data_IF_356621948599
#
_entry.id   IF_356621948599
#
_cell.length_a   1.000
_cell.length_b   1.000
_cell.length_c   1.000
_cell.angle_alpha   90.00
_cell.angle_beta   90.00
_cell.angle_gamma   90.00
#
_symmetry.space_group_name_H-M   'P 1'
#
loop_
_entity.id
_entity.type
_entity.pdbx_description
1 polymer ?
#
# COMPACT_ATOMS: atom_id res chain seq x y z
N UNK A 1 25.99 4.75 16.30
CA UNK A 1 24.69 5.32 15.53
C UNK A 1 25.33 5.13 14.09
N UNK A 2 23.99 5.03 13.79
CA UNK A 2 24.34 5.48 12.15
C UNK A 2 23.40 7.39 12.01
N UNK A 3 23.78 7.52 11.23
CA UNK A 3 23.46 9.20 10.64
C UNK A 3 22.68 9.42 9.17
N UNK A 4 21.57 9.67 9.12
CA UNK A 4 20.81 9.39 8.32
C UNK A 4 21.73 11.10 6.84
N UNK A 5 21.67 10.96 5.39
CA UNK A 5 21.25 12.15 4.81
C UNK A 5 20.52 13.64 5.11
N UNK A 6 19.07 13.24 5.87
CA UNK A 6 18.26 14.20 6.04
C UNK A 6 18.58 14.46 7.90
N UNK A 7 19.88 14.15 8.74
CA UNK A 7 20.23 14.69 9.90
C UNK A 7 19.57 13.85 10.85
N UNK A 8 19.09 12.67 10.33
CA UNK A 8 18.20 11.93 11.18
C UNK A 8 19.51 10.37 12.33
N UNK A 9 19.58 10.51 12.99
CA UNK A 9 20.28 9.54 14.04
C UNK A 9 19.52 8.59 14.28
N UNK A 10 19.87 6.92 14.15
CA UNK A 10 19.12 5.85 14.19
C UNK A 10 20.43 4.85 14.95
N UNK A 11 19.72 4.50 15.84
CA UNK A 11 20.34 3.95 16.96
C UNK A 11 20.40 2.25 16.45
N UNK A 12 21.99 1.61 16.72
CA UNK A 12 21.65 0.16 16.00
C UNK A 12 22.07 -0.66 17.30
N UNK A 13 22.44 -2.18 17.61
CA UNK A 13 22.94 -2.88 18.13
C UNK A 13 24.08 -3.30 17.86
N UNK A 14 25.06 -3.64 18.16
CA UNK A 14 26.36 -4.55 17.75
C UNK A 14 26.04 -5.61 16.91
N UNK A 15 24.63 -6.52 17.75
CA UNK A 15 24.44 -7.98 17.13
C UNK A 15 23.39 -7.13 15.54
N UNK A 16 22.74 -6.44 15.56
CA UNK A 16 22.30 -6.01 13.86
C UNK A 16 23.26 -5.24 13.12
N UNK A 17 24.56 -4.70 13.57
CA UNK A 17 24.99 -4.09 12.60
C UNK A 17 25.71 -4.87 11.75
N UNK A 18 25.65 -6.69 12.08
CA UNK A 18 26.41 -7.80 11.65
C UNK A 18 25.46 -7.79 9.98
N UNK A 19 24.40 -7.62 10.25
CA UNK A 19 23.95 -7.41 9.10
C UNK A 19 24.02 -6.39 7.94
N UNK A 20 24.87 -4.88 8.68
CA UNK A 20 24.60 -4.15 7.38
C UNK A 20 26.74 -4.16 7.21
N UNK A 21 27.33 -4.57 6.80
CA UNK A 21 28.18 -4.95 6.15
C UNK A 21 29.17 -3.64 6.06
N UNK A 22 28.52 -2.72 5.34
CA UNK A 22 29.50 -1.13 5.72
C UNK A 22 29.44 -0.68 6.83
N UNK A 23 27.90 -0.57 7.84
CA UNK A 23 28.14 -0.03 8.76
C UNK A 23 29.24 -0.97 10.02
N UNK A 24 29.36 -2.43 10.04
CA UNK A 24 30.18 -3.25 10.46
C UNK A 24 31.15 -3.08 11.00
N UNK A 25 31.79 -3.11 9.66
CA UNK A 25 33.19 -2.83 9.41
C UNK A 25 34.27 -1.66 10.07
N UNK A 26 32.77 -0.08 9.68
CA UNK A 26 33.39 1.13 10.37
C UNK A 26 33.24 0.74 12.21
N UNK A 27 31.94 0.34 12.49
CA UNK A 27 31.85 -0.22 14.16
C UNK A 27 32.80 -0.57 14.71
N UNK A 28 33.58 -1.46 13.84
CA UNK A 28 34.92 -2.30 14.46
C UNK A 28 35.80 -1.47 14.48
N UNK A 29 35.94 -0.99 13.42
CA UNK A 29 37.19 0.43 13.42
C UNK A 29 36.67 1.39 14.57
N UNK A 30 35.53 1.99 14.87
CA UNK A 30 36.00 2.79 15.60
C UNK A 30 34.34 2.78 16.48
N UNK A 31 34.16 2.06 17.08
CA UNK A 31 32.53 1.99 18.07
C UNK A 31 32.30 3.36 18.55
N UNK A 32 32.91 4.18 18.83
CA UNK A 32 31.87 5.59 19.01
C UNK A 32 31.47 6.81 17.96
N UNK A 33 32.29 6.27 16.88
CA UNK A 33 31.71 7.01 15.76
C UNK A 33 30.32 6.94 15.41
N UNK A 34 29.53 8.03 14.98
CA UNK A 34 28.12 8.55 14.24
C UNK A 34 28.90 8.21 12.95
N UNK A 35 28.04 7.15 12.21
CA UNK A 35 28.46 6.38 10.89
C UNK A 35 27.54 7.27 9.92
N UNK A 36 27.90 8.05 9.02
CA UNK A 36 27.20 8.70 8.07
C UNK A 36 26.95 7.62 6.82
N UNK A 37 25.72 7.89 6.41
CA UNK A 37 24.92 6.88 5.38
C UNK A 37 24.47 7.36 4.78
N UNK A 38 24.38 7.11 3.14
CA UNK A 38 23.46 7.69 2.27
C UNK A 38 22.25 7.16 1.85
N UNK A 39 21.58 7.08 2.91
CA UNK A 39 20.01 6.67 3.23
C UNK A 39 18.80 8.06 3.52
N UNK A 40 17.94 8.27 3.54
CA UNK A 40 17.04 9.12 3.95
C UNK A 40 16.52 8.43 5.37
N UNK A 41 16.25 9.01 6.12
CA UNK A 41 16.21 9.03 7.78
C UNK A 41 15.10 7.81 7.89
N UNK A 42 13.64 7.99 7.12
CA UNK A 42 12.57 6.82 7.41
C UNK A 42 12.81 5.57 6.76
N UNK A 43 13.97 5.34 5.79
CA UNK A 43 14.06 4.34 5.46
C UNK A 43 15.32 3.43 5.82
N UNK A 44 16.53 4.61 6.40
CA UNK A 44 17.15 3.86 7.27
C UNK A 44 16.68 3.56 8.65
N UNK A 45 15.97 4.10 8.90
CA UNK A 45 14.88 3.11 10.18
C UNK A 45 14.21 2.12 10.39
N UNK A 46 13.86 2.06 9.06
CA UNK A 46 12.87 0.80 8.49
C UNK A 46 13.78 -0.08 8.08
N UNK A 47 15.14 -0.20 7.97
CA UNK A 47 16.64 -1.03 7.69
C UNK A 47 17.05 -1.61 9.17
N UNK A 48 17.41 -0.40 10.10
CA UNK A 48 17.80 -0.43 11.00
C UNK A 48 16.52 -1.66 12.28
N UNK A 49 15.82 -0.91 11.80
CA UNK A 49 14.46 -2.01 12.79
C UNK A 49 14.67 -3.66 12.54
N UNK A 50 14.69 -3.76 10.65
CA UNK A 50 14.98 -4.68 10.59
C UNK A 50 16.06 -5.83 11.03
N UNK A 51 17.16 -5.23 10.93
CA UNK A 51 18.35 -5.73 11.72
C UNK A 51 18.29 -6.02 13.04
N UNK A 52 17.83 -5.21 13.65
CA UNK A 52 17.18 -5.86 15.57
C UNK A 52 16.70 -6.53 15.47
N UNK A 53 15.50 -6.57 14.34
CA UNK A 53 14.87 -7.79 14.75
C UNK A 53 15.24 -9.42 14.53
N UNK A 54 16.49 -9.10 13.66
CA UNK A 54 17.28 -10.35 13.49
C UNK A 54 18.60 -10.30 14.09
N UNK A 55 19.19 -9.58 15.46
CA UNK A 55 20.35 -8.97 15.59
C UNK A 55 21.06 -10.44 16.04
N UNK A 56 20.25 -11.58 16.94
CA UNK A 56 20.86 -12.90 17.15
C UNK A 56 20.79 -13.95 15.86
N UNK A 57 20.83 -13.19 14.94
CA UNK A 57 20.97 -14.05 13.26
C UNK A 57 19.31 -14.11 12.49
N UNK A 58 19.83 -14.29 11.29
CA UNK A 58 18.42 -14.70 9.97
C UNK A 58 18.98 -16.00 9.61
N UNK A 59 17.61 -16.80 10.02
CA UNK A 59 18.06 -18.16 9.20
C UNK A 59 16.77 -18.37 8.68
N UNK A 60 15.72 -17.75 8.58
CA UNK A 60 14.49 -17.74 8.02
C UNK A 60 14.36 -17.83 6.28
N UNK A 61 14.50 -18.92 5.92
CA UNK A 61 13.76 -19.17 4.43
C UNK A 61 12.75 -20.00 4.58
N UNK A 62 11.26 -19.99 4.23
CA UNK A 62 10.47 -18.71 3.94
C UNK A 62 10.41 -17.46 4.55
N UNK A 63 10.03 -16.37 4.40
CA UNK A 63 9.62 -14.89 4.78
C UNK A 63 9.15 -15.17 6.20
N UNK A 64 9.12 -14.89 7.30
CA UNK A 64 8.17 -15.14 8.40
C UNK A 64 6.99 -14.30 8.45
N UNK A 65 5.93 -14.02 9.03
CA UNK A 65 4.58 -13.28 9.09
C UNK A 65 5.16 -11.94 9.60
N UNK A 66 5.83 -11.82 10.39
CA UNK A 66 6.71 -10.50 10.83
C UNK A 66 6.95 -10.08 9.57
N UNK A 67 7.80 -10.53 8.69
CA UNK A 67 8.63 -9.53 7.68
C UNK A 67 7.42 -9.61 6.50
N UNK A 68 6.51 -10.32 6.47
CA UNK A 68 5.77 -10.36 5.44
C UNK A 68 4.61 -8.75 6.05
N UNK A 69 4.22 -8.56 7.43
CA UNK A 69 3.78 -7.40 7.87
C UNK A 69 4.65 -6.18 7.98
N UNK A 70 6.12 -5.95 8.08
CA UNK A 70 6.71 -5.36 8.27
C UNK A 70 6.92 -4.77 6.52
N UNK A 71 6.77 -5.64 5.68
CA UNK A 71 6.95 -5.05 4.36
C UNK A 71 5.84 -4.98 3.79
N UNK A 72 4.51 -4.58 4.35
CA UNK A 72 2.92 -4.77 4.13
C UNK A 72 2.82 -3.62 3.98
N UNK A 73 3.96 -2.21 3.19
CA UNK A 73 4.13 -0.97 2.77
C UNK A 73 3.59 -0.80 1.32
N UNK A 74 3.59 0.80 0.94
CA UNK A 74 3.42 0.93 -0.61
C UNK A 74 4.57 0.28 -1.77
N UNK A 75 4.46 0.29 -2.47
CA UNK A 75 5.42 -0.33 -3.78
C UNK A 75 6.70 0.74 -3.49
N UNK A 76 6.43 2.08 -3.82
CA UNK A 76 7.77 3.29 -3.88
C UNK A 76 8.21 3.10 -2.56
N UNK A 77 7.86 2.77 -1.51
CA UNK A 77 8.42 2.63 0.33
C UNK A 77 9.36 1.87 0.09
N UNK A 78 9.06 0.28 -0.53
CA UNK A 78 9.56 -0.76 -0.52
C UNK A 78 10.82 -0.66 -1.65
N UNK A 79 10.44 0.17 -2.64
CA UNK A 79 11.96 0.23 -3.71
C UNK A 79 12.38 1.32 -2.58
N UNK A 80 12.31 1.94 -2.15
CA UNK A 80 13.26 3.07 -1.28
C UNK A 80 14.43 2.13 0.13
N UNK A 81 13.13 1.35 0.38
CA UNK A 81 13.91 0.48 1.89
C UNK A 81 15.05 -0.44 1.05
N UNK A 82 14.72 -1.11 0.00
CA UNK A 82 15.39 -1.72 -1.20
C UNK A 82 16.57 -1.26 -1.75
N UNK A 83 16.75 0.03 -2.03
CA UNK A 83 17.68 1.03 -2.20
C UNK A 83 18.57 1.09 -1.06
N UNK A 84 18.31 1.51 0.32
CA UNK A 84 18.99 1.97 1.24
C UNK A 84 19.69 0.56 1.78
N UNK A 85 18.75 -0.92 1.78
CA UNK A 85 19.31 -2.23 1.87
C UNK A 85 20.72 -2.56 1.23
N UNK A 86 20.05 -2.01 -0.11
CA UNK A 86 21.64 -2.43 -1.20
C UNK A 86 22.55 -1.54 -0.69
N UNK A 87 22.26 -0.30 -0.27
CA UNK A 87 23.52 1.01 0.03
C UNK A 87 24.63 0.37 1.15
N UNK A 88 23.73 -0.06 2.35
CA UNK A 88 24.07 -0.63 3.54
C UNK A 88 24.49 -1.66 3.11
N UNK A 89 24.40 -2.50 2.03
CA UNK A 89 24.99 -4.06 2.19
C UNK A 89 24.27 -5.02 3.46
N UNK A 90 22.92 -4.91 2.81
CA UNK A 90 21.98 -5.61 4.04
C UNK A 90 21.50 -6.77 3.14
N UNK A 91 22.34 -7.74 2.37
CA UNK A 91 21.57 -9.09 1.98
C UNK A 91 20.04 -9.49 2.07
N UNK A 92 20.25 -9.82 3.09
CA UNK A 92 19.16 -11.00 3.26
C UNK A 92 17.90 -10.17 3.63
N UNK A 93 17.85 -8.30 3.91
CA UNK A 93 16.64 -7.64 3.63
C UNK A 93 16.63 -7.39 1.87
N UNK A 94 17.95 -7.49 1.29
CA UNK A 94 17.62 -7.20 -0.17
C UNK A 94 17.07 -8.22 -0.33
N UNK A 95 16.76 -9.39 -0.19
CA UNK A 95 15.99 -10.59 -1.11
C UNK A 95 15.05 -10.26 -0.54
N UNK A 96 14.44 -10.43 0.59
CA UNK A 96 13.39 -10.54 1.21
C UNK A 96 11.88 -9.27 0.34
N UNK A 97 13.01 -8.08 0.47
CA UNK A 97 11.92 -6.84 -0.32
C UNK A 97 12.05 -7.30 -1.93
N UNK A 98 12.97 -7.64 -2.71
CA UNK A 98 13.13 -7.91 -3.85
C UNK A 98 12.27 -9.43 -4.41
N UNK A 99 11.76 -10.30 -3.73
CA UNK A 99 11.17 -11.03 -3.65
C UNK A 99 9.17 -10.79 -3.50
N UNK A 100 8.95 -9.95 -2.64
CA UNK A 100 8.18 -8.99 -1.86
C UNK A 100 7.77 -8.06 -3.09
N UNK A 101 8.71 -7.87 -4.07
CA UNK A 101 8.27 -6.88 -5.37
C UNK A 101 7.92 -7.68 -6.47
N UNK A 102 8.50 -8.72 -6.77
CA UNK A 102 8.77 -9.78 -7.64
C UNK A 102 6.97 -10.25 -7.70
N UNK A 103 6.46 -10.73 -6.13
CA UNK A 103 5.59 -11.60 -5.81
C UNK A 103 4.14 -10.33 -6.56
N UNK A 104 4.17 -9.35 -5.95
CA UNK A 104 3.19 -7.83 -5.71
C UNK A 104 3.37 -7.94 -7.73
N UNK A 105 4.19 -7.56 -8.47
CA UNK A 105 4.42 -8.01 -9.35
C UNK A 105 3.60 -9.04 -10.71
N UNK A 106 3.80 -10.02 -10.10
CA UNK A 106 3.26 -11.62 -10.91
C UNK A 106 1.58 -11.53 -10.21
N UNK A 107 0.85 -10.98 -8.67
CA UNK A 107 0.19 -10.77 -8.33
C UNK A 107 -0.94 -9.78 -9.31
N UNK A 108 -0.31 -8.50 -9.80
CA UNK A 108 -0.64 -7.22 -10.63
C UNK A 108 -1.17 -8.05 -12.17
N UNK A 109 -0.46 -8.99 -12.67
CA UNK A 109 -0.09 -9.60 -13.93
C UNK A 109 -1.65 -9.88 -13.74
N UNK A 110 -1.74 -11.27 -12.82
CA UNK A 110 -2.58 -12.76 -12.95
C UNK A 110 -4.27 -11.54 -12.77
N UNK A 111 -3.68 -11.06 -12.16
CA UNK A 111 -5.46 -9.99 -11.46
C UNK A 111 -5.37 -9.33 -12.79
N UNK A 112 -4.95 -8.47 -14.14
CA UNK A 112 -5.01 -8.01 -15.08
C UNK A 112 -5.41 -9.09 -16.04
N UNK A 113 -4.57 -10.12 -16.00
CA UNK A 113 -5.67 -11.15 -16.89
C UNK A 113 -6.78 -12.01 -16.54
N UNK A 114 -6.83 -12.19 -15.51
CA UNK A 114 -8.36 -12.39 -14.70
C UNK A 114 -9.42 -11.56 -14.93
N UNK A 115 -9.29 -10.33 -15.33
CA UNK A 115 -10.15 -8.95 -15.45
C UNK A 115 -10.25 -9.33 -17.22
N UNK A 116 -9.31 -9.32 -17.31
CA UNK A 116 -9.37 -9.74 -19.04
C UNK A 116 -9.87 -11.22 -19.74
N UNK A 117 -10.01 -12.33 -18.70
CA UNK A 117 -10.93 -13.26 -19.02
C UNK A 117 -12.10 -13.02 -18.54
N UNK A 118 -12.45 -11.66 -18.29
CA UNK A 118 -13.83 -11.48 -17.30
C UNK A 118 -14.02 -11.98 -16.13
N UNK A 119 -13.11 -12.51 -15.64
CA UNK A 119 -13.29 -13.23 -14.04
C UNK A 119 -13.32 -12.23 -13.28
N UNK A 120 -14.96 -11.10 -13.09
CA UNK A 120 -14.93 -10.00 -12.27
C UNK A 120 -16.19 -9.92 -12.02
N UNK A 121 -17.08 -8.70 -11.04
CA UNK A 121 -18.18 -8.64 -10.55
C UNK A 121 -18.61 -7.56 -11.53
N UNK A 122 -19.96 -7.57 -12.07
CA UNK A 122 -20.46 -7.26 -12.69
C UNK A 122 -21.73 -6.23 -11.83
N UNK A 123 -21.48 -4.76 -11.82
CA UNK A 123 -22.09 -3.93 -11.01
C UNK A 123 -22.69 -2.57 -11.85
N UNK A 124 -23.54 -2.47 -11.47
CA UNK A 124 -24.72 -1.71 -12.64
C UNK A 124 -25.31 -0.22 -11.33
N UNK A 125 -24.96 1.01 -11.86
CA UNK A 125 -25.31 2.16 -11.12
C UNK A 125 -26.34 2.53 -11.27
N UNK A 126 -27.32 3.19 -10.54
CA UNK A 126 -29.05 3.87 -10.79
C UNK A 126 -29.06 4.46 -12.49
N UNK A 127 -28.01 5.06 -13.15
CA UNK A 127 -28.33 5.35 -14.34
C UNK A 127 -27.87 4.87 -15.30
N UNK A 128 -27.80 3.72 -14.94
CA UNK A 128 -27.33 2.04 -15.47
C UNK A 128 -26.36 1.97 -16.57
N UNK A 129 -25.14 2.84 -16.09
CA UNK A 129 -23.56 2.46 -16.45
C UNK A 129 -23.19 0.97 -15.72
N UNK A 130 -22.91 0.19 -16.50
CA UNK A 130 -22.25 -1.15 -16.14
C UNK A 130 -20.76 -0.99 -15.62
N UNK A 131 -19.96 -1.54 -14.16
CA UNK A 131 -18.75 -1.49 -14.09
C UNK A 131 -18.58 -2.68 -13.74
N UNK A 132 -16.79 -3.07 -14.36
CA UNK A 132 -16.30 -4.58 -13.99
C UNK A 132 -15.24 -4.40 -12.59
N UNK A 133 -15.48 -5.09 -11.35
CA UNK A 133 -14.74 -5.01 -10.40
C UNK A 133 -14.07 -6.56 -10.38
N UNK A 134 -12.92 -6.52 -9.49
CA UNK A 134 -12.18 -7.59 -9.60
C UNK A 134 -12.39 -8.01 -8.56
N UNK A 135 -12.85 -9.44 -7.96
CA UNK A 135 -12.92 -9.90 -6.94
C UNK A 135 -12.46 -9.33 -5.36
N UNK A 136 -10.90 -8.84 -5.59
CA UNK A 136 -10.33 -8.23 -4.35
C UNK A 136 -10.55 -6.96 -4.47
N UNK A 137 -10.78 -5.90 -5.48
CA UNK A 137 -11.08 -4.69 -5.54
C UNK A 137 -12.90 -4.48 -4.71
N UNK A 138 -13.77 -5.60 -4.94
CA UNK A 138 -14.72 -5.44 -4.77
C UNK A 138 -15.62 -5.84 -3.15
N UNK A 139 -14.05 -6.18 -2.22
CA UNK A 139 -14.10 -6.36 -1.24
C UNK A 139 -13.78 -5.00 -0.22
N UNK A 140 -13.39 -4.13 -1.09
CA UNK A 140 -13.20 -3.19 -0.16
C UNK A 140 -14.40 -2.34 -0.28
N UNK A 141 -15.09 -2.39 -0.91
CA UNK A 141 -16.35 -2.26 -0.26
C UNK A 141 -17.32 -3.21 0.75
N UNK A 142 -17.17 -2.66 2.05
CA UNK A 142 -18.46 -3.24 2.66
C UNK A 142 -19.38 -3.78 2.27
N UNK A 143 -20.29 -2.72 1.89
CA UNK A 143 -21.74 -2.95 1.14
C UNK A 143 -21.68 -3.98 0.28
N UNK A 144 -21.12 -3.94 -0.79
CA UNK A 144 -20.54 -4.63 -1.99
C UNK A 144 -20.66 -6.20 -1.57
N UNK A 145 -18.83 -5.87 -0.79
CA UNK A 145 -18.98 -7.70 -0.25
C UNK A 145 -19.98 -8.80 0.47
N UNK A 146 -20.85 -8.15 1.07
CA UNK A 146 -22.03 -7.91 1.97
C UNK A 146 -22.85 -9.14 0.62
N UNK A 147 -23.44 -7.99 -0.23
CA UNK A 147 -24.72 -8.77 -1.03
C UNK A 147 -24.17 -9.33 -1.60
N UNK A 148 -22.46 -9.87 -2.38
CA UNK A 148 -22.03 -11.01 -3.15
C UNK A 148 -22.00 -11.49 -1.97
N UNK A 149 -21.68 -11.64 -0.47
CA UNK A 149 -22.39 -13.27 0.34
C UNK A 149 -23.41 -13.30 0.40
N UNK A 150 -24.69 -12.70 0.90
CA UNK A 150 -25.43 -12.59 0.93
C UNK A 150 -26.33 -13.68 -0.47
N UNK A 151 -26.08 -12.66 -1.07
CA UNK A 151 -26.84 -13.56 -2.69
C UNK A 151 -26.11 -14.08 -2.75
N UNK A 152 -24.90 -14.91 -2.73
CA UNK A 152 -24.46 -16.26 -3.20
C UNK A 152 -23.54 -15.53 -5.06
N UNK A 153 -23.63 -14.02 -5.47
CA UNK A 153 -23.33 -13.71 -5.86
C UNK A 153 -21.61 -14.22 -6.45
N UNK A 154 -22.21 -15.09 -8.12
CA UNK A 154 -20.76 -15.53 -8.62
C UNK A 154 -20.40 -14.40 -9.66
N UNK A 155 -19.04 -14.64 -9.65
CA UNK A 155 -18.07 -14.00 -10.44
C UNK A 155 -18.64 -13.97 -11.92
N UNK A 156 -17.96 -13.70 -13.04
CA UNK A 156 -18.97 -13.38 -14.49
C UNK A 156 -20.78 -13.45 -13.85
N UNK A 157 -20.85 -12.35 -13.53
CA UNK A 157 -22.66 -12.22 -13.39
C UNK A 157 -23.40 -11.12 -14.01
N UNK A 158 -22.67 -10.89 -15.17
CA UNK A 158 -23.08 -10.06 -16.22
C UNK A 158 -24.37 -9.95 -16.71
N UNK A 159 -24.93 -11.24 -16.49
CA UNK A 159 -26.81 -11.29 -16.90
C UNK A 159 -27.59 -11.00 -16.07
N UNK A 160 -27.01 -10.66 -15.06
CA UNK A 160 -27.41 -10.31 -13.89
C UNK A 160 -26.89 -9.21 -12.56
N UNK A 161 -26.37 -7.94 -13.02
CA UNK A 161 -25.61 -7.73 -11.92
C UNK A 161 -26.18 -6.86 -11.28
N UNK A 162 -24.92 -6.52 -10.25
CA UNK A 162 -25.35 -6.23 -8.83
C UNK A 162 -25.80 -4.73 -9.06
N UNK A 163 -27.13 -4.31 -8.50
CA UNK A 163 -27.42 -2.88 -8.81
C UNK A 163 -27.40 -2.03 -7.53
N UNK A 164 -26.76 -0.96 -7.20
CA UNK A 164 -27.01 0.22 -7.06
C UNK A 164 -27.61 0.88 -6.73
N UNK A 165 -28.03 2.36 -6.00
CA UNK A 165 -28.88 3.31 -5.96
C UNK A 165 -27.87 4.36 -5.80
N UNK A 166 -26.80 4.30 -6.58
CA UNK A 166 -25.81 6.10 -6.86
C UNK A 166 -25.54 5.98 -7.87
N UNK A 167 -25.30 6.62 -8.73
CA UNK A 167 -25.27 7.30 -10.21
C UNK A 167 -23.38 7.09 -10.69
N UNK A 168 -23.56 6.77 -11.37
CA UNK A 168 -21.87 6.73 -12.23
C UNK A 168 -20.66 7.07 -11.49
N UNK A 169 -20.64 8.62 -11.88
CA UNK A 169 -20.12 9.67 -11.73
C UNK A 169 -18.85 9.72 -10.38
N UNK A 170 -19.72 9.35 -8.69
CA UNK A 170 -18.96 9.07 -7.53
C UNK A 170 -18.43 7.52 -7.79
N UNK A 171 -19.06 6.65 -8.64
CA UNK A 171 -18.83 5.45 -8.92
C UNK A 171 -17.22 5.46 -9.32
N UNK A 172 -17.28 5.43 -10.59
CA UNK A 172 -16.17 5.72 -11.80
C UNK A 172 -14.62 6.20 -10.41
N UNK A 173 -14.74 7.18 -9.63
CA UNK A 173 -13.70 7.42 -8.94
C UNK A 173 -13.66 6.09 -7.54
N UNK A 174 -14.81 6.25 -6.94
CA UNK A 174 -14.36 4.82 -5.92
C UNK A 174 -13.87 3.78 -6.61
N UNK A 175 -14.67 3.06 -7.86
CA UNK A 175 -13.98 2.20 -8.54
C UNK A 175 -12.56 1.84 -8.69
N UNK A 176 -12.35 3.09 -9.57
CA UNK A 176 -10.56 3.54 -9.63
C UNK A 176 -9.86 3.29 -8.78
N UNK A 177 -10.46 4.00 -7.37
CA UNK A 177 -9.35 3.39 -5.92
C UNK A 177 -9.29 2.21 -5.73
N UNK A 178 -10.49 1.56 -5.67
CA UNK A 178 -10.80 -0.33 -5.56
C UNK A 178 -10.02 -0.65 -6.31
N UNK A 179 -9.64 -0.69 -7.69
CA UNK A 179 -8.94 -1.10 -8.33
C UNK A 179 -7.58 -0.76 -8.00
N UNK A 180 -6.81 0.02 -7.65
CA UNK A 180 -5.46 0.35 -7.73
C UNK A 180 -5.24 -0.12 -5.82
N UNK A 181 -6.28 0.08 -4.95
CA UNK A 181 -5.70 -0.26 -3.85
C UNK A 181 -5.88 -1.61 -3.22
N UNK A 182 -6.59 -2.51 -3.95
CA UNK A 182 -7.14 -3.80 -3.77
C UNK A 182 -5.94 -5.10 -3.28
N UNK A 183 -4.66 -4.21 -3.54
CA UNK A 183 -3.45 -5.52 -2.82
C UNK A 183 -2.66 -4.67 -1.64
N UNK A 184 -2.79 -3.28 -1.19
CA UNK A 184 -2.19 -2.65 -0.58
C UNK A 184 -2.91 -3.17 0.90
N UNK A 185 -2.48 -3.90 1.65
CA UNK A 185 -2.28 -4.44 3.13
C UNK A 185 -2.15 -3.52 4.01
N UNK A 186 -2.04 -2.11 3.70
CA UNK A 186 -1.72 -0.67 4.38
C UNK A 186 -2.94 0.82 4.08
N UNK A 187 -4.24 0.17 4.53
CA UNK A 187 -5.09 1.55 3.69
C UNK A 187 -5.03 2.43 5.46
N UNK A 188 -4.50 3.80 4.71
CA UNK A 188 -3.99 4.98 5.84
C UNK A 188 -3.16 6.23 5.50
N UNK A 189 -2.64 5.61 4.24
CA UNK A 189 -1.60 7.19 3.88
C UNK A 189 -2.12 7.33 2.54
N UNK A 190 -2.48 8.48 1.94
CA UNK A 190 -3.12 8.95 1.09
C UNK A 190 -1.14 9.48 0.18
N UNK A 191 -1.93 8.66 -0.95
CA UNK A 191 -0.38 8.72 -1.66
C UNK A 191 -0.18 10.16 -2.32
N UNK A 192 0.12 10.03 -3.49
CA UNK A 192 0.79 11.04 -4.52
C UNK A 192 -0.81 10.48 -5.88
N UNK A 193 -0.83 9.36 -5.70
CA UNK A 193 -1.59 8.80 -7.23
C UNK A 193 -3.36 9.31 -6.46
N UNK A 194 -2.86 8.97 -4.79
CA UNK A 194 -4.90 9.48 -4.50
C UNK A 194 -5.43 10.76 -4.95
N UNK A 195 -4.14 11.68 -4.20
CA UNK A 195 -4.56 12.93 -4.26
C UNK A 195 -4.58 13.69 -5.99
N UNK A 196 -3.94 13.07 -7.08
CA UNK A 196 -4.05 13.54 -8.13
C UNK A 196 -5.44 13.11 -8.73
N UNK A 197 -5.93 11.23 -8.08
CA UNK A 197 -7.31 11.14 -8.40
C UNK A 197 -8.46 11.88 -8.22
N UNK A 198 -8.13 12.93 -7.12
CA UNK A 198 -8.87 13.54 -6.25
C UNK A 198 -8.96 14.67 -6.37
N UNK A 199 -8.00 14.94 -7.18
CA UNK A 199 -7.90 16.50 -7.45
C UNK A 199 -9.19 16.77 -8.56
N UNK A 200 -10.33 16.90 -7.85
CA UNK A 200 -11.87 16.82 -8.59
C UNK A 200 -12.19 18.17 -7.85
N UNK A 201 -13.51 18.33 -8.44
CA UNK A 201 -14.34 19.71 -8.22
C UNK A 201 -14.96 19.44 -6.56
N UNK A 202 -15.36 21.01 -5.93
CA UNK A 202 -15.31 20.62 -4.41
C UNK A 202 -17.23 20.12 -4.31
N UNK A 203 -17.77 19.80 -5.40
CA UNK A 203 -19.14 19.34 -5.90
C UNK A 203 -19.02 17.71 -5.64
N UNK A 204 -18.32 16.98 -6.52
CA UNK A 204 -17.70 16.09 -6.97
C UNK A 204 -17.16 15.24 -6.10
N UNK A 205 -16.33 15.83 -4.63
CA UNK A 205 -15.66 15.38 -3.69
C UNK A 205 -16.44 14.91 -2.72
N UNK A 206 -17.74 16.10 -2.74
CA UNK A 206 -19.09 15.70 -1.97
C UNK A 206 -19.45 14.54 -2.22
N UNK A 207 -19.76 13.82 -3.51
CA UNK A 207 -20.46 12.98 -3.98
C UNK A 207 -19.68 11.86 -3.85
N UNK A 208 -18.63 11.61 -4.06
CA UNK A 208 -17.45 10.97 -3.80
C UNK A 208 -17.44 10.20 -2.37
N UNK A 209 -17.69 11.68 -1.01
CA UNK A 209 -17.70 11.22 0.30
C UNK A 209 -18.89 10.23 0.14
N UNK A 210 -20.10 11.08 -0.16
CA UNK A 210 -21.50 10.19 0.19
C UNK A 210 -21.77 8.75 -0.07
N UNK A 211 -21.24 8.39 -1.40
CA UNK A 211 -21.29 7.27 -1.66
C UNK A 211 -19.89 6.27 -1.66
N UNK A 212 -18.85 6.61 -1.03
CA UNK A 212 -17.91 6.24 -0.05
C UNK A 212 -18.67 5.66 1.32
N UNK A 213 -18.81 6.50 1.48
CA UNK A 213 -19.92 5.74 3.30
C UNK A 213 -21.26 5.19 3.19
N UNK A 214 -21.93 5.08 1.75
CA UNK A 214 -22.52 3.85 1.32
C UNK A 214 -22.44 3.10 0.96
N UNK A 215 -21.25 2.90 0.35
CA UNK A 215 -20.44 1.66 -0.05
C UNK A 215 -19.71 0.77 0.90
N UNK A 216 -19.43 1.33 2.22
CA UNK A 216 -18.65 1.22 3.48
C UNK A 216 -17.40 1.10 2.79
N UNK A 217 -16.81 1.71 2.20
CA UNK A 217 -15.25 2.23 1.74
C UNK A 217 -14.61 2.87 2.74
N UNK A 218 -14.33 2.33 3.55
CA UNK A 218 -13.60 3.23 5.01
C UNK A 218 -12.15 3.96 4.88
N UNK A 219 -11.46 3.49 3.96
CA UNK A 219 -10.18 4.52 4.26
C UNK A 219 -10.20 5.48 2.48
N UNK A 220 -11.29 5.55 1.66
CA UNK A 220 -11.20 6.62 1.01
C UNK A 220 -12.23 7.61 1.81
N UNK A 221 -13.55 6.85 2.33
CA UNK A 221 -13.82 7.39 2.76
C UNK A 221 -12.91 8.89 3.69
N UNK A 222 -11.88 7.96 4.66
CA UNK A 222 -11.55 9.27 5.95
C UNK A 222 -10.79 10.15 5.05
N UNK A 223 -10.15 9.30 3.88
CA UNK A 223 -8.82 10.21 2.80
C UNK A 223 -9.60 11.58 2.13
N UNK A 224 -10.72 11.41 2.03
CA UNK A 224 -11.59 12.52 1.50
C UNK A 224 -12.41 13.38 2.32
N UNK A 225 -12.32 12.79 3.75
CA UNK A 225 -12.77 14.20 4.95
C UNK A 225 -11.45 14.33 5.63
N UNK A 226 -10.11 14.06 5.59
CA UNK A 226 -8.91 14.53 5.40
C UNK A 226 -8.55 15.55 4.68
N UNK A 227 -9.58 15.67 3.42
CA UNK A 227 -8.92 16.65 2.46
C UNK A 227 -9.75 17.94 2.70
N UNK A 228 -11.34 17.37 2.93
CA UNK A 228 -12.45 18.68 3.03
C UNK A 228 -12.48 19.33 4.47
N UNK A 229 -11.42 18.55 5.59
CA UNK A 229 -10.88 19.30 6.97
C UNK A 229 -10.06 19.90 6.68
N UNK A 230 -9.39 20.22 5.46
CA UNK A 230 -7.77 21.19 5.47
C UNK A 230 -8.44 22.70 5.45
N UNK A 231 -6.99 23.86 5.54
CA UNK A 231 -7.74 24.97 5.89
C UNK A 231 -7.61 25.60 4.45
N UNK A 232 -8.72 25.83 3.65
CA UNK A 232 -8.50 26.57 2.32
C UNK A 232 -9.72 25.89 1.46
N UNK A 233 -10.23 24.75 2.40
CA UNK A 233 -11.18 23.96 1.37
C UNK A 233 -13.02 25.02 1.26
N UNK A 234 -13.36 24.72 -0.12
CA UNK A 234 -14.26 25.55 0.22
C UNK A 234 -14.56 26.89 -0.20
N UNK A 235 -12.94 27.72 -0.79
CA UNK A 235 -12.93 28.82 -1.13
C UNK A 235 -12.16 28.81 -2.82
N UNK A 236 -13.55 29.15 -3.27
CA UNK A 236 -13.57 29.27 -4.86
C UNK A 236 -14.86 30.49 -4.72
#
# INVERSE_FOLDING_TARGET
>A
MIKSNDNKSIWISKGAARHCERVFNIFQANPQLVIPVTAGGNELKKVATWCEQYKDGYTHHPPTDWDRQFLAIEDSQLTDVLTAARKLLVPPLMGICFRALCERTQQKRLEEKQKNDGLCYSIQSEDGQVFELTAKAAKLSGTICTMISTNAVQINNKESPIRLELTAAPLTIIFKWCEHHKMDGTVGVMTAWDKELLAIGNQELMEVLCAANALGVKTLFQMVTDIIGQPGWGRE
#
